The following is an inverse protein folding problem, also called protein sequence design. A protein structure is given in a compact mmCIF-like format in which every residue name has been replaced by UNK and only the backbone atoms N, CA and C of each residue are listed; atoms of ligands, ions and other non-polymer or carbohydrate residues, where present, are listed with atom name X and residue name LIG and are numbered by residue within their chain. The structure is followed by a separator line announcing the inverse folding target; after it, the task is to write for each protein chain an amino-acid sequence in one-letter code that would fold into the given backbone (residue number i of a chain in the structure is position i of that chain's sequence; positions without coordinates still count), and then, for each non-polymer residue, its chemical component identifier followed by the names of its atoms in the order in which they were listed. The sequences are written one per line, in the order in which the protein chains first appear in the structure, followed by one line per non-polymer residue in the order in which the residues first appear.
data_IF_353682133732
#
_entry.id   IF_353682133732
#
_cell.length_a   1.000
_cell.length_b   1.000
_cell.length_c   1.000
_cell.angle_alpha   90.00
_cell.angle_beta   90.00
_cell.angle_gamma   90.00
#
_symmetry.space_group_name_H-M   'P 1'
#
loop_
_entity.id
_entity.type
_entity.pdbx_description
1 polymer ?
#
# COMPACT_ATOMS: atom_id res chain seq x y z
N UNK A 1 10.63 1.85 -6.76
CA UNK A 1 11.08 0.22 -6.19
C UNK A 1 12.58 0.53 -5.36
N UNK A 2 13.51 0.68 -6.50
CA UNK A 2 15.28 0.79 -7.00
C UNK A 2 15.90 1.90 -5.70
N UNK A 3 14.82 2.81 -4.99
CA UNK A 3 15.26 4.12 -4.58
C UNK A 3 15.64 3.83 -2.96
N UNK A 4 14.67 3.03 -2.41
CA UNK A 4 14.09 2.54 -0.86
C UNK A 4 15.51 2.00 -0.13
N UNK A 5 16.39 1.05 -1.33
CA UNK A 5 17.39 0.78 -0.18
C UNK A 5 18.69 1.43 0.41
N UNK A 6 19.53 0.76 0.80
CA UNK A 6 20.56 1.09 1.42
C UNK A 6 20.61 2.74 2.33
N UNK A 7 19.47 2.27 2.88
CA UNK A 7 19.35 3.77 4.06
C UNK A 7 18.86 5.06 3.13
N UNK A 8 18.36 4.91 2.01
CA UNK A 8 18.33 6.28 1.18
C UNK A 8 17.00 6.72 1.61
N UNK A 9 15.86 5.27 1.50
CA UNK A 9 14.71 5.87 2.35
C UNK A 9 14.78 6.71 3.87
N UNK A 10 15.45 6.27 4.67
CA UNK A 10 15.67 6.20 6.07
C UNK A 10 16.23 8.07 6.19
N UNK A 11 17.24 7.80 5.38
CA UNK A 11 17.94 9.71 5.04
C UNK A 11 17.01 10.29 4.22
N UNK A 12 16.12 10.55 3.49
CA UNK A 12 15.03 10.84 2.78
C UNK A 12 14.11 11.25 3.72
N UNK A 13 13.44 10.38 4.84
CA UNK A 13 12.75 10.72 5.53
C UNK A 13 13.00 11.70 6.72
N UNK A 14 14.44 11.60 7.39
CA UNK A 14 15.59 12.37 8.42
C UNK A 14 15.58 13.57 8.03
N UNK A 15 15.50 14.31 6.51
CA UNK A 15 15.43 15.56 6.09
C UNK A 15 13.98 16.13 5.71
N UNK A 16 13.22 15.34 6.42
CA UNK A 16 11.90 15.25 6.08
C UNK A 16 11.45 16.15 7.82
N UNK A 17 12.01 15.31 8.72
CA UNK A 17 12.01 15.19 10.10
C UNK A 17 12.70 16.68 10.27
N UNK A 18 14.05 16.78 10.01
CA UNK A 18 14.80 17.91 9.98
C UNK A 18 14.01 19.36 9.26
N UNK A 19 13.45 19.12 8.07
CA UNK A 19 12.82 20.24 8.17
C UNK A 19 11.34 20.83 8.60
N UNK A 20 10.81 19.14 9.54
CA UNK A 20 9.64 19.85 10.54
C UNK A 20 9.98 20.58 11.69
N UNK A 21 10.98 20.47 12.23
CA UNK A 21 11.85 20.43 13.34
C UNK A 21 11.28 20.21 14.56
N UNK A 22 11.31 20.85 15.34
CA UNK A 22 10.10 20.97 16.94
C UNK A 22 9.02 21.93 16.86
N UNK A 23 8.43 21.90 15.58
CA UNK A 23 7.40 22.96 15.27
C UNK A 23 5.81 22.36 15.80
N UNK A 24 5.95 20.76 16.02
CA UNK A 24 4.40 20.67 16.53
C UNK A 24 3.81 20.29 15.32
N UNK A 25 3.98 20.19 14.30
CA UNK A 25 3.34 20.11 12.97
C UNK A 25 3.49 18.98 12.70
N UNK A 26 1.40 18.57 12.77
CA UNK A 26 0.74 16.90 12.31
C UNK A 26 1.57 16.39 10.51
N UNK A 27 2.17 15.45 10.88
CA UNK A 27 2.54 14.56 9.71
C UNK A 27 1.74 13.52 9.35
N UNK A 28 0.69 13.87 8.63
CA UNK A 28 0.31 12.23 7.66
C UNK A 28 0.87 11.72 6.56
N UNK A 29 0.68 10.76 7.37
CA UNK A 29 2.11 9.50 6.43
C UNK A 29 1.00 8.21 5.78
N UNK A 30 0.69 8.09 4.58
CA UNK A 30 0.37 7.09 3.49
C UNK A 30 1.19 5.52 4.02
N UNK A 31 0.90 4.57 5.10
CA UNK A 31 1.16 3.74 5.41
C UNK A 31 0.52 2.34 4.49
N UNK A 32 0.94 1.60 4.69
CA UNK A 32 0.42 0.73 3.95
C UNK A 32 0.99 -1.47 4.58
N UNK A 33 0.60 -2.13 4.09
CA UNK A 33 0.68 -3.20 4.82
C UNK A 33 1.69 -4.34 4.91
N UNK A 34 3.08 -3.97 4.19
CA UNK A 34 4.20 -4.51 3.92
C UNK A 34 4.99 -4.40 5.48
N UNK A 35 4.78 -3.68 6.37
CA UNK A 35 4.94 -3.99 8.08
C UNK A 35 4.82 -5.14 8.65
N UNK A 36 3.46 -5.87 7.90
CA UNK A 36 3.01 -7.24 8.78
C UNK A 36 3.16 -8.42 8.06
N UNK A 37 3.27 -9.57 8.76
CA UNK A 37 3.74 -10.98 8.10
C UNK A 37 2.77 -11.67 7.26
N UNK A 38 2.57 -12.38 6.27
CA UNK A 38 1.55 -13.09 5.93
C UNK A 38 0.74 -13.86 6.70
N UNK A 39 1.40 -14.45 7.71
CA UNK A 39 0.34 -14.92 8.80
C UNK A 39 -0.61 -14.00 8.99
N UNK A 40 -0.23 -13.14 9.39
CA UNK A 40 -1.31 -11.73 10.01
C UNK A 40 -2.53 -11.77 9.47
N UNK A 41 -3.97 -12.70 9.68
CA UNK A 41 -4.80 -12.33 8.91
C UNK A 41 -5.85 -10.98 9.38
N UNK A 42 -6.07 -10.61 10.98
CA UNK A 42 -6.98 -9.61 11.05
C UNK A 42 -5.54 -8.43 11.08
N UNK A 43 -5.58 -7.73 10.41
CA UNK A 43 -4.17 -6.43 10.60
C UNK A 43 -5.32 -4.90 11.13
N UNK A 44 -4.84 -4.99 12.69
CA UNK A 44 -5.65 -4.06 13.18
C UNK A 44 -4.66 -2.69 13.40
N UNK A 45 -4.97 -1.36 14.06
CA UNK A 45 -3.83 -0.30 14.22
C UNK A 45 -2.83 -0.38 14.78
N UNK A 46 -3.21 -1.80 16.11
CA UNK A 46 -2.32 -1.87 17.37
C UNK A 46 -1.36 -2.97 16.91
N UNK A 47 -1.99 -3.65 15.54
CA UNK A 47 -1.23 -5.16 15.47
C UNK A 47 0.46 -5.15 15.59
N UNK A 48 1.05 -5.39 16.11
CA UNK A 48 2.73 -5.54 16.24
C UNK A 48 2.88 -5.65 14.94
N UNK A 49 3.84 -5.14 14.38
CA UNK A 49 4.68 -4.62 13.08
C UNK A 49 5.72 -5.78 12.81
N UNK A 50 5.69 -6.94 12.00
CA UNK A 50 6.34 -7.89 12.11
C UNK A 50 6.53 -8.04 10.17
N UNK A 51 7.89 -7.49 9.44
CA UNK A 51 8.01 -7.43 8.18
C UNK A 51 9.09 -8.44 7.89
N UNK A 52 7.78 -9.35 6.91
CA UNK A 52 8.69 -10.82 6.34
C UNK A 52 9.58 -10.42 5.01
N UNK A 53 9.47 -9.10 4.49
CA UNK A 53 10.50 -8.28 3.35
C UNK A 53 11.25 -7.38 4.09
N UNK A 54 12.75 -6.95 3.06
CA UNK A 54 13.48 -5.96 3.86
C UNK A 54 12.68 -4.91 3.29
N UNK A 55 11.57 -4.75 2.27
CA UNK A 55 11.28 -3.40 2.39
C UNK A 55 10.03 -3.28 2.89
N UNK A 56 9.16 -4.39 3.97
CA UNK A 56 8.27 -3.98 4.94
C UNK A 56 9.28 -3.59 6.24
N UNK A 57 10.64 -4.38 6.62
CA UNK A 57 11.63 -3.62 7.32
C UNK A 57 11.92 -2.18 7.24
N UNK A 58 11.82 -1.97 6.08
CA UNK A 58 12.41 -0.25 5.94
C UNK A 58 11.26 0.66 6.30
N UNK A 59 9.68 0.28 5.93
CA UNK A 59 8.96 0.94 6.25
C UNK A 59 8.70 0.87 7.58
N UNK A 60 8.65 -0.26 8.54
CA UNK A 60 8.69 -0.50 9.90
C UNK A 60 9.70 0.68 10.39
N UNK A 61 11.39 0.81 10.34
CA UNK A 61 12.11 1.33 10.77
C UNK A 61 11.54 3.20 10.56
N UNK A 62 11.11 3.83 9.04
CA UNK A 62 10.69 4.93 8.87
C UNK A 62 9.51 5.35 9.55
N UNK A 63 8.57 4.40 9.99
CA UNK A 63 7.75 4.59 11.14
C UNK A 63 8.07 4.87 12.57
N UNK A 64 9.04 4.14 12.92
CA UNK A 64 9.88 4.08 14.35
C UNK A 64 10.42 5.66 13.99
N UNK A 65 11.63 6.34 13.33
CA UNK A 65 11.78 7.32 13.38
C UNK A 65 10.52 8.55 13.27
N UNK A 66 9.40 8.49 13.14
CA UNK A 66 8.74 9.57 13.17
C UNK A 66 7.83 8.94 14.57
N UNK A 67 7.64 7.78 14.92
CA UNK A 67 6.82 7.78 16.41
C UNK A 67 8.26 8.32 17.43
N UNK A 68 9.24 7.95 17.15
CA UNK A 68 10.24 8.95 17.92
C UNK A 68 9.87 9.84 18.54
N UNK A 69 10.04 11.19 16.83
CA UNK A 69 10.09 12.26 16.51
C UNK A 69 8.57 12.67 17.42
N UNK A 70 7.43 11.93 17.05
CA UNK A 70 6.01 12.44 17.81
C UNK A 70 6.26 12.09 19.63
N UNK A 71 7.00 11.02 19.87
CA UNK A 71 7.06 10.77 21.53
C UNK A 71 7.92 11.89 22.57
N UNK A 72 8.90 12.50 21.37
CA UNK A 72 9.65 13.88 21.95
C UNK A 72 9.02 14.97 22.00
N UNK A 73 7.90 14.82 20.97
CA UNK A 73 7.03 16.56 21.27
C UNK A 73 7.29 17.01 20.02
N UNK A 74 8.09 16.73 19.09
CA UNK A 74 8.47 17.46 17.86
C UNK A 74 7.74 17.58 17.03
N UNK A 75 7.02 16.87 16.32
CA UNK A 75 5.46 16.47 15.59
C UNK A 75 4.73 15.85 16.41
N UNK A 76 3.44 16.20 15.65
CA UNK A 76 2.57 14.90 15.79
C UNK A 76 2.55 13.96 14.89
N UNK A 77 2.52 12.74 14.77
CA UNK A 77 2.58 11.44 13.76
C UNK A 77 1.15 10.61 13.61
N UNK A 78 0.75 10.78 12.40
CA UNK A 78 -0.77 10.21 12.17
C UNK A 78 -0.19 9.43 11.06
N UNK A 79 -0.55 7.99 10.92
CA UNK A 79 -0.24 7.06 9.87
C UNK A 79 -1.42 6.27 9.55
N UNK A 80 -2.64 6.91 8.07
CA UNK A 80 -3.30 6.22 7.56
C UNK A 80 -2.98 5.06 6.41
N UNK A 81 -2.76 3.54 6.75
CA UNK A 81 -2.32 2.54 6.42
C UNK A 81 -3.83 2.17 4.67
N UNK A 82 -3.44 1.97 4.22
CA UNK A 82 -4.48 1.14 3.08
C UNK A 82 -3.91 0.03 2.21
N UNK A 83 -4.58 -0.30 1.40
CA UNK A 83 -4.60 -1.43 0.58
C UNK A 83 -4.17 -0.88 -1.04
N UNK A 84 -3.60 -1.76 -1.97
CA UNK A 84 -3.04 -1.28 -2.85
C UNK A 84 -4.50 -0.19 -3.92
N UNK A 85 -3.80 0.48 -4.54
CA UNK A 85 -4.24 1.67 -5.25
C UNK A 85 -5.08 1.21 -6.28
N UNK A 86 -6.35 2.40 -6.41
CA UNK A 86 -6.84 2.11 -7.81
C UNK A 86 -7.87 3.86 -8.08
N UNK A 87 -7.89 4.34 -9.21
CA UNK A 87 -8.78 5.51 -9.19
C UNK A 87 -8.25 6.34 -10.66
N UNK A 88 -8.73 7.68 -10.78
CA UNK A 88 -8.80 8.27 -12.28
C UNK A 88 -7.58 8.75 -11.85
N UNK A 89 -6.64 9.08 -12.73
CA UNK A 89 -5.02 10.16 -13.21
C UNK A 89 -4.00 8.99 -12.21
N UNK A 90 -4.41 8.28 -12.22
CA UNK A 90 -2.79 7.08 -11.62
C UNK A 90 -2.52 6.65 -13.01
N UNK A 91 -1.14 6.80 -12.72
CA UNK A 91 -0.14 6.05 -13.80
C UNK A 91 0.92 5.02 -12.97
N UNK A 92 0.88 3.65 -13.49
CA UNK A 92 1.92 2.77 -12.74
C UNK A 92 2.05 2.17 -11.76
N UNK A 93 0.61 2.56 -11.27
CA UNK A 93 0.01 1.46 -9.82
C UNK A 93 -0.09 0.17 -10.36
N UNK A 94 -0.67 -0.49 -9.80
CA UNK A 94 -0.40 -2.22 -9.50
C UNK A 94 -2.12 -2.44 -10.29
N UNK A 95 -3.29 -1.66 -10.50
CA UNK A 95 -4.21 -1.55 -11.23
C UNK A 95 -3.72 -1.41 -13.08
N UNK A 96 -3.03 -0.15 -13.87
CA UNK A 96 -2.31 -0.18 -14.38
C UNK A 96 -1.80 -1.54 -14.79
N UNK A 97 -0.61 -1.51 -14.39
CA UNK A 97 0.52 -2.47 -14.56
C UNK A 97 0.24 -4.02 -14.56
N UNK A 98 -0.72 -4.56 -14.13
CA UNK A 98 -0.74 -5.88 -13.56
C UNK A 98 -2.75 -6.19 -14.32
N UNK A 99 -3.67 -5.50 -13.72
CA UNK A 99 -4.86 -6.25 -13.76
C UNK A 99 -5.36 -5.43 -15.67
N UNK A 100 -4.59 -4.50 -15.78
CA UNK A 100 -4.83 -3.41 -17.13
C UNK A 100 -4.21 -4.40 -18.18
N UNK A 101 -2.97 -5.14 -17.62
CA UNK A 101 -1.67 -4.37 -19.08
C UNK A 101 -1.99 -5.50 -20.09
N UNK A 102 -3.74 -6.14 -20.33
CA UNK A 102 -4.41 -7.14 -21.29
C UNK A 102 -5.44 -6.60 -21.97
N UNK A 103 -5.77 -5.40 -22.02
CA UNK A 103 -7.15 -4.75 -21.76
C UNK A 103 -7.42 -4.16 -23.12
N UNK A 104 -6.54 -3.87 -24.14
CA UNK A 104 -6.66 -3.91 -25.30
C UNK A 104 -6.57 -5.24 -26.21
N UNK A 105 -6.52 -6.34 -25.39
CA UNK A 105 -6.73 -7.84 -26.28
C UNK A 105 -8.30 -8.34 -25.70
N UNK A 106 -9.19 -7.77 -24.91
CA UNK A 106 -10.03 -7.63 -24.20
C UNK A 106 -9.91 -8.35 -23.12
N UNK A 107 -8.71 -8.34 -22.18
CA UNK A 107 -8.63 -9.34 -20.94
C UNK A 107 -8.40 -9.07 -19.80
N UNK A 108 -9.02 -9.00 -19.06
CA UNK A 108 -8.27 -8.06 -17.33
C UNK A 108 -8.36 -9.75 -16.70
N UNK A 109 -6.77 -8.96 -16.08
CA UNK A 109 -6.13 -10.39 -14.86
C UNK A 109 -6.00 -9.60 -13.58
N UNK A 110 -7.33 -9.91 -12.76
CA UNK A 110 -6.90 -9.03 -10.92
C UNK A 110 -5.77 -10.23 -10.76
N UNK A 111 -5.43 -9.71 -10.17
CA UNK A 111 -3.90 -9.62 -9.23
C UNK A 111 -4.91 -10.25 -7.91
N UNK A 112 -3.96 -11.65 -7.43
CA UNK A 112 -4.18 -12.57 -5.93
C UNK A 112 -4.31 -13.51 -6.48
N UNK A 113 -4.53 -14.58 -5.08
CA UNK A 113 -4.81 -15.78 -5.10
C UNK A 113 -6.26 -16.12 -4.95
N UNK A 114 -6.44 -16.96 -6.15
CA UNK A 114 -8.07 -17.50 -6.28
C UNK A 114 -8.73 -17.52 -4.94
N UNK A 115 -9.91 -16.84 -4.60
CA UNK A 115 -10.55 -16.84 -3.61
C UNK A 115 -10.46 -16.54 -2.12
N UNK A 116 -8.94 -15.46 -2.53
CA UNK A 116 -8.84 -14.43 -1.20
C UNK A 116 -8.88 -12.75 -1.49
N UNK A 117 -8.97 -12.65 -0.22
CA UNK A 117 -9.58 -11.17 -0.28
C UNK A 117 -8.45 -10.26 -0.19
N UNK A 118 -8.23 -9.02 -1.18
CA UNK A 118 -7.38 -8.17 -1.01
C UNK A 118 -8.05 -6.89 -0.71
N UNK A 119 -7.86 -5.44 0.16
CA UNK A 119 -8.14 -4.43 0.29
C UNK A 119 -7.24 -3.33 -1.02
N UNK A 120 -8.27 -2.60 -1.87
CA UNK A 120 -8.05 -1.97 -2.37
C UNK A 120 -9.03 -0.77 -2.01
N UNK A 121 -7.97 0.40 -2.25
CA UNK A 121 -7.81 1.62 -2.08
C UNK A 121 -8.73 2.92 -3.42
N UNK A 122 -9.92 3.29 -3.63
CA UNK A 122 -10.18 3.94 -4.37
C UNK A 122 -9.58 5.86 -3.76
N UNK A 123 -8.59 6.25 -4.48
CA UNK A 123 -7.48 7.58 -4.25
C UNK A 123 -8.46 8.47 -4.42
N UNK A 124 -9.76 8.97 -4.96
CA UNK A 124 -10.48 10.01 -4.34
C UNK A 124 -10.95 9.80 -2.79
N UNK A 125 -11.13 9.01 -2.46
CA UNK A 125 -11.94 8.57 -0.99
C UNK A 125 -10.76 8.16 0.11
N UNK A 126 -9.92 7.59 -0.64
CA UNK A 126 -8.76 8.09 0.45
C UNK A 126 -8.09 9.46 0.37
N UNK A 127 -8.22 10.18 -0.32
CA UNK A 127 -7.31 11.93 -0.43
C UNK A 127 -8.41 12.04 0.47
N UNK A 128 -10.33 11.94 0.74
CA UNK A 128 -11.44 12.79 2.10
C UNK A 128 -10.44 12.27 2.83
N UNK A 129 -10.29 11.10 2.99
CA UNK A 129 -9.71 10.51 4.39
C UNK A 129 -8.86 11.25 4.91
N UNK A 130 -7.59 11.13 4.09
CA UNK A 130 -6.62 12.10 4.42
C UNK A 130 -7.13 13.70 5.30
N UNK A 131 -7.74 14.19 4.10
CA UNK A 131 -8.39 15.72 4.05
C UNK A 131 -9.42 15.82 6.02
N UNK A 132 -10.57 14.83 6.19
CA UNK A 132 -10.93 14.32 7.38
C UNK A 132 -9.89 14.30 8.72
N UNK A 133 -8.95 13.77 8.65
CA UNK A 133 -8.03 13.83 9.35
C UNK A 133 -6.89 14.90 9.56
N UNK A 134 -6.99 15.80 8.49
CA UNK A 134 -6.00 16.80 8.74
C UNK A 134 -7.02 17.92 9.25
N UNK A 135 -8.41 17.81 9.21
CA UNK A 135 -9.42 18.35 9.74
C UNK A 135 -9.59 17.96 11.80
N UNK A 136 -9.19 16.55 11.35
CA UNK A 136 -9.33 16.50 12.98
C UNK A 136 -8.07 16.49 13.73
N UNK A 137 -6.77 16.99 13.27
CA UNK A 137 -5.53 16.61 13.90
C UNK A 137 -5.75 17.09 15.51
N UNK A 138 -6.46 18.47 15.76
CA UNK A 138 -6.40 18.98 16.65
C UNK A 138 -7.01 18.18 18.05
N UNK A 139 -7.70 17.09 17.49
CA UNK A 139 -8.31 16.57 18.50
C UNK A 139 -7.72 14.82 18.55
N UNK A 140 -6.89 14.34 17.93
CA UNK A 140 -6.03 13.38 17.94
C UNK A 140 -4.92 13.75 18.92
N UNK A 141 -4.22 12.28 19.26
CA UNK A 141 -3.51 12.00 19.95
C UNK A 141 -2.10 12.29 19.27
N UNK A 142 -0.72 12.10 20.16
CA UNK A 142 0.10 12.36 20.02
C UNK A 142 0.85 11.52 18.59
N UNK A 143 0.76 10.15 18.83
CA UNK A 143 0.65 9.34 17.65
C UNK A 143 -0.51 8.19 17.51
N UNK A 144 -1.05 8.26 16.23
CA UNK A 144 -2.15 7.77 15.72
C UNK A 144 -2.26 6.85 15.03
N UNK A 145 -3.30 5.75 14.66
CA UNK A 145 -3.09 4.76 13.06
C UNK A 145 -4.47 4.84 13.06
N UNK A 146 -4.28 4.17 12.29
CA UNK A 146 -5.93 4.57 11.24
C UNK A 146 -5.67 3.37 10.00
N UNK A 147 -6.50 2.90 10.04
CA UNK A 147 -6.74 1.70 8.46
C UNK A 147 -8.30 1.86 7.98
N UNK A 148 -7.44 2.12 6.71
CA UNK A 148 -8.51 2.92 5.22
C UNK A 148 -8.97 1.16 4.94
N UNK A 149 -10.82 1.48 4.93
CA UNK A 149 -11.32 -0.19 5.15
C UNK A 149 -11.31 -0.22 3.47
N UNK A 150 -11.31 0.72 2.41
CA UNK A 150 -11.61 0.38 1.12
C UNK A 150 -12.34 -0.92 0.58
N UNK A 151 -11.93 -1.08 -0.40
CA UNK A 151 -13.09 -2.20 -1.22
C UNK A 151 -12.19 -3.45 -0.64
N UNK A 152 -12.60 -4.07 -0.04
CA UNK A 152 -12.00 -5.75 0.13
C UNK A 152 -12.99 -6.44 -0.68
N UNK A 153 -12.26 -7.16 -1.81
CA UNK A 153 -12.65 -8.15 -2.55
C UNK A 153 -11.45 -9.39 -3.17
N UNK A 154 -11.94 -10.30 -3.72
CA UNK A 154 -11.44 -11.81 -4.50
C UNK A 154 -10.63 -10.71 -5.75
N UNK A 155 -9.76 -11.53 -6.63
CA UNK A 155 -9.91 -11.12 -7.92
C UNK A 155 -10.99 -11.57 -8.93
N UNK A 156 -11.55 -12.98 -8.75
CA UNK A 156 -12.79 -13.11 -8.93
C UNK A 156 -13.95 -12.11 -8.79
N UNK A 157 -14.39 -11.50 -7.66
CA UNK A 157 -14.99 -10.74 -7.77
C UNK A 157 -14.64 -9.40 -8.35
N UNK A 158 -13.49 -8.70 -8.55
CA UNK A 158 -13.03 -7.28 -9.24
C UNK A 158 -12.98 -7.93 -10.55
N UNK A 159 -12.78 -8.45 -10.82
CA UNK A 159 -12.82 -9.17 -12.64
C UNK A 159 -14.19 -8.97 -12.81
N UNK A 160 -15.11 -9.47 -11.80
CA UNK A 160 -16.84 -9.62 -12.44
C UNK A 160 -17.03 -8.05 -12.38
N UNK A 161 -16.36 -7.32 -11.43
CA UNK A 161 -16.93 -6.21 -11.43
C UNK A 161 -16.53 -5.08 -12.66
N UNK A 162 -15.11 -5.31 -13.26
CA UNK A 162 -14.60 -4.74 -14.14
C UNK A 162 -15.25 -5.19 -15.72
N UNK A 163 -15.91 -6.50 -15.57
CA UNK A 163 -16.40 -6.97 -16.69
C UNK A 163 -17.62 -6.52 -16.57
N UNK A 164 -18.53 -6.47 -15.67
CA UNK A 164 -19.98 -5.81 -15.76
C UNK A 164 -19.72 -4.15 -16.38
N UNK A 165 -18.91 -3.29 -15.59
CA UNK A 165 -18.58 -1.96 -16.00
C UNK A 165 -17.96 -1.52 -17.20
N UNK A 166 -17.03 -2.82 -18.18
CA UNK A 166 -16.73 -2.08 -19.24
C UNK A 166 -17.63 -1.98 -20.39
N UNK A 167 -17.47 -1.34 -21.39
CA UNK A 167 -18.21 -0.73 -22.48
C UNK A 167 -18.13 -2.11 -23.30
N UNK A 168 -17.18 -2.93 -23.09
CA UNK A 168 -16.71 -4.02 -24.12
C UNK A 168 -16.60 -5.32 -23.87
N UNK A 169 -17.07 -6.63 -24.24
CA UNK A 169 -17.04 -7.81 -23.12
C UNK A 169 -15.65 -8.00 -23.20
N UNK A 170 -14.99 -8.53 -21.93
CA UNK A 170 -14.02 -8.82 -21.26
C UNK A 170 -14.25 -10.30 -20.67
N UNK A 171 -12.66 -10.55 -20.86
CA UNK A 171 -12.97 -12.12 -20.38
C UNK A 171 -11.83 -11.97 -19.51
N UNK A 172 -12.41 -12.56 -17.72
CA UNK A 172 -11.59 -12.33 -16.86
C UNK A 172 -10.35 -13.73 -16.86
N UNK A 173 -9.26 -13.55 -16.54
CA UNK A 173 -8.54 -14.87 -16.77
C UNK A 173 -7.17 -14.48 -15.64
N UNK A 174 -7.37 -15.70 -14.51
CA UNK A 174 -6.31 -15.66 -13.33
C UNK A 174 -5.21 -14.88 -13.85
N UNK A 175 -4.30 -14.10 -13.11
CA UNK A 175 -3.36 -13.61 -13.18
C UNK A 175 -2.07 -14.50 -12.74
N UNK A 176 -1.36 -14.65 -13.83
CA UNK A 176 0.00 -15.40 -13.52
C UNK A 176 0.80 -15.70 -13.03
N UNK A 177 1.09 -15.59 -11.98
CA UNK A 177 1.78 -15.60 -10.60
C UNK A 177 2.79 -16.90 -10.62
N UNK A 178 2.61 -18.14 -11.50
CA UNK A 178 4.28 -18.65 -11.84
C UNK A 178 5.05 -17.67 -12.93
N UNK A 179 4.07 -17.58 -14.00
CA UNK A 179 4.87 -16.60 -14.98
C UNK A 179 5.89 -15.15 -14.18
N UNK A 180 5.48 -14.79 -13.21
CA UNK A 180 5.91 -13.86 -12.33
C UNK A 180 7.38 -14.33 -11.45
N UNK A 181 6.94 -15.56 -11.01
CA UNK A 181 8.00 -15.68 -9.94
C UNK A 181 9.10 -16.67 -11.42
N UNK A 182 8.89 -17.68 -12.15
CA UNK A 182 9.60 -17.90 -13.16
C UNK A 182 10.75 -16.74 -13.67
N UNK A 183 9.86 -15.33 -14.09
CA UNK A 183 10.42 -14.13 -14.28
C UNK A 183 11.19 -13.69 -13.20
N UNK A 184 11.27 -13.72 -12.13
CA UNK A 184 11.93 -13.05 -10.78
C UNK A 184 13.11 -13.96 -10.67
N UNK A 185 13.86 -15.33 -11.75
CA UNK A 185 15.03 -15.75 -11.56
C UNK A 185 15.82 -15.08 -12.71
N UNK A 186 15.32 -14.32 -13.56
CA UNK A 186 16.36 -13.71 -14.27
C UNK A 186 15.98 -12.11 -14.19
N UNK A 187 15.19 -11.31 -13.87
CA UNK A 187 14.61 -9.97 -13.64
C UNK A 187 14.21 -9.17 -11.99
N UNK A 188 15.52 -8.75 -11.21
CA UNK A 188 15.47 -8.14 -9.91
C UNK A 188 14.35 -7.91 -9.35
N UNK A 189 13.30 -7.03 -10.76
CA UNK A 189 12.50 -6.19 -10.29
C UNK A 189 11.18 -7.31 -9.90
N UNK A 190 10.98 -8.39 -11.33
CA UNK A 190 10.13 -9.00 -11.18
C UNK A 190 10.05 -10.35 -9.71
N UNK A 191 11.50 -10.61 -9.46
CA UNK A 191 11.76 -11.18 -8.37
C UNK A 191 11.50 -10.13 -7.04
N UNK A 192 11.53 -8.73 -6.94
CA UNK A 192 10.48 -8.55 -5.89
C UNK A 192 9.25 -8.07 -5.63
N UNK A 193 8.62 -8.09 -6.89
CA UNK A 193 7.36 -8.04 -6.82
C UNK A 193 6.84 -9.98 -6.44
N UNK A 194 7.20 -10.86 -6.70
CA UNK A 194 7.24 -12.15 -6.61
C UNK A 194 6.94 -12.59 -4.86
N UNK A 195 8.19 -11.88 -4.32
CA UNK A 195 8.31 -12.00 -2.53
C UNK A 195 7.34 -11.36 -2.13
N UNK A 196 6.57 -10.29 -2.40
CA UNK A 196 5.36 -9.40 -1.80
C UNK A 196 4.11 -10.23 -2.59
N UNK A 197 4.13 -11.15 -3.37
CA UNK A 197 3.00 -12.02 -3.63
C UNK A 197 2.30 -12.32 -2.11
N UNK A 198 2.51 -12.62 -1.28
CA UNK A 198 1.75 -12.87 -0.08
C UNK A 198 1.39 -12.16 0.24
N UNK A 199 0.74 -10.79 -0.18
CA UNK A 199 -0.25 -9.88 -0.03
C UNK A 199 -1.32 -9.50 -0.66
N UNK A 200 -1.07 -10.83 -1.55
CA UNK A 200 -2.02 -10.67 -2.65
C UNK A 200 -3.33 -12.36 -2.37
#
# INVERSE_FOLDING_TARGET
YHTWGNGRMEAQMGRVLEAMGTSGKTLLFPGNIYNFAAADRDVTPDLPQRPETPRGAIRVRVEQMFEAAAARGDIQFVVLRAGDFFGPGTSGDWFDQAVFTRLGKGVVQPMGTPGVGHSWAYLPDLARAFEALAALRTTLGPIERFHFAGAFVTPEQMGAAIAKAAPIPLTVRPFPLLLLRLGGLFDPLLREVARMAYLW
#
